data_IF_298118752686
#
_entry.id   IF_298118752686
#
_cell.length_a   1.000
_cell.length_b   1.000
_cell.length_c   1.000
_cell.angle_alpha   90.00
_cell.angle_beta   90.00
_cell.angle_gamma   90.00
#
_symmetry.space_group_name_H-M   'P 1'
#
loop_
_entity.id
_entity.type
_entity.pdbx_description
1 polymer ?
#
# COMPACT_ATOMS: atom_id res chain seq x y z
N UNK A 1 -7.67 -25.66 14.31
CA UNK A 1 -9.35 -25.19 14.45
C UNK A 1 -8.95 -24.89 16.01
N UNK A 2 -8.83 -24.48 16.60
CA UNK A 2 -8.67 -23.94 18.42
C UNK A 2 -8.23 -22.22 17.81
N UNK A 3 -7.29 -21.63 16.70
CA UNK A 3 -7.38 -20.38 16.25
C UNK A 3 -8.49 -19.88 15.50
N UNK A 4 -8.80 -20.54 14.64
CA UNK A 4 -10.52 -19.84 13.58
C UNK A 4 -10.80 -19.65 14.56
N UNK A 5 -11.32 -20.17 15.62
CA UNK A 5 -12.54 -20.10 16.32
C UNK A 5 -12.16 -18.64 17.48
N UNK A 6 -10.77 -17.81 17.67
CA UNK A 6 -10.63 -17.11 18.28
C UNK A 6 -10.67 -16.06 17.24
N UNK A 7 -10.48 -16.43 15.62
CA UNK A 7 -10.28 -14.96 15.21
C UNK A 7 -11.74 -14.62 14.48
N UNK A 8 -12.38 -15.50 14.44
CA UNK A 8 -14.26 -15.31 14.06
C UNK A 8 -14.88 -14.36 15.63
N UNK A 9 -14.26 -14.91 16.83
CA UNK A 9 -14.71 -14.16 18.01
C UNK A 9 -14.02 -12.60 17.85
N UNK A 10 -13.17 -12.17 17.62
CA UNK A 10 -12.61 -11.04 17.40
C UNK A 10 -12.95 -10.38 16.30
N UNK A 11 -13.38 -10.93 15.28
CA UNK A 11 -14.07 -10.74 13.97
C UNK A 11 -15.50 -9.64 14.27
N UNK A 12 -16.11 -10.46 15.08
CA UNK A 12 -17.40 -10.33 15.45
C UNK A 12 -17.66 -9.21 16.41
N UNK A 13 -16.62 -8.23 17.00
CA UNK A 13 -16.36 -7.78 17.97
C UNK A 13 -15.46 -6.57 17.20
N UNK A 14 -14.85 -6.04 15.96
CA UNK A 14 -15.01 -5.23 15.23
C UNK A 14 -15.63 -3.76 15.45
N UNK A 15 -16.95 -4.60 14.85
CA UNK A 15 -18.37 -3.27 15.43
C UNK A 15 -19.01 -3.01 16.43
N UNK A 16 -17.98 -3.46 17.62
CA UNK A 16 -18.76 -3.41 18.88
C UNK A 16 -18.83 -1.74 19.21
N UNK A 17 -19.75 -1.33 19.64
CA UNK A 17 -20.61 -0.11 20.15
C UNK A 17 -19.36 0.61 21.07
N UNK A 18 -18.79 0.27 21.74
CA UNK A 18 -17.35 0.34 22.83
C UNK A 18 -16.70 0.77 22.24
N UNK A 19 -15.66 1.20 22.41
CA UNK A 19 -14.62 1.94 21.91
C UNK A 19 -13.40 0.52 22.23
N UNK A 20 -13.84 0.81 23.70
CA UNK A 20 -12.24 -0.46 24.56
C UNK A 20 -12.67 -1.69 23.72
N UNK A 21 -13.54 -2.00 23.69
CA UNK A 21 -14.12 -3.60 23.33
C UNK A 21 -13.73 -3.32 21.62
N UNK A 22 -14.02 -2.72 21.00
CA UNK A 22 -13.41 -2.34 19.25
C UNK A 22 -12.12 -2.19 19.32
N UNK A 23 -11.08 -1.57 20.29
CA UNK A 23 -10.04 -1.19 20.24
C UNK A 23 -9.16 -2.67 20.64
N UNK A 24 -9.51 -3.41 21.70
CA UNK A 24 -9.30 -4.94 21.93
C UNK A 24 -9.07 -5.59 21.03
N UNK A 25 -10.65 -5.80 19.94
CA UNK A 25 -10.48 -6.56 18.67
C UNK A 25 -9.97 -6.03 18.14
N UNK A 26 -9.70 -5.27 17.78
CA UNK A 26 -8.71 -4.68 16.41
C UNK A 26 -7.04 -4.93 16.90
N UNK A 27 -6.41 -4.55 18.49
CA UNK A 27 -5.66 -5.31 18.96
C UNK A 27 -5.79 -6.58 18.70
N UNK A 28 -6.23 -7.22 19.22
CA UNK A 28 -6.45 -9.23 18.80
C UNK A 28 -7.13 -9.61 17.31
N UNK A 29 -7.25 -8.92 16.70
CA UNK A 29 -6.93 -8.70 15.50
C UNK A 29 -5.36 -8.60 14.91
N UNK A 30 -4.99 -7.68 15.15
CA UNK A 30 -3.79 -7.06 13.96
C UNK A 30 -2.34 -8.44 15.34
N UNK A 31 -3.08 -8.96 16.50
CA UNK A 31 -1.38 -9.22 17.01
C UNK A 31 -1.59 -10.85 16.91
N UNK A 32 -2.53 -11.32 16.27
CA UNK A 32 -3.03 -13.10 15.40
C UNK A 32 -2.53 -12.60 14.27
N UNK A 33 -3.11 -11.61 13.30
CA UNK A 33 -2.40 -11.86 11.78
C UNK A 33 -1.59 -11.71 11.28
N UNK A 34 -0.46 -11.21 11.67
CA UNK A 34 0.86 -10.95 11.30
C UNK A 34 1.92 -12.38 11.21
N UNK A 35 1.40 -12.85 12.67
CA UNK A 35 2.65 -14.06 12.82
C UNK A 35 1.58 -15.01 12.31
N UNK A 36 0.40 -15.59 11.84
CA UNK A 36 -0.07 -16.49 11.12
C UNK A 36 -0.42 -15.71 9.86
N UNK A 37 0.05 -15.15 9.36
CA UNK A 37 0.09 -14.54 8.03
C UNK A 37 1.31 -14.75 7.01
N UNK A 38 2.51 -14.74 7.78
CA UNK A 38 3.86 -15.15 7.69
C UNK A 38 3.65 -17.07 7.60
N UNK A 39 3.24 -17.37 8.77
CA UNK A 39 3.12 -19.04 8.90
C UNK A 39 1.86 -19.54 7.73
N UNK A 40 0.83 -18.53 7.22
CA UNK A 40 0.14 -19.16 6.33
C UNK A 40 0.50 -18.68 4.76
N UNK A 41 1.23 -17.56 4.61
CA UNK A 41 1.91 -17.26 3.29
C UNK A 41 3.00 -19.00 3.06
N UNK A 42 3.64 -18.87 3.86
CA UNK A 42 4.41 -20.47 4.41
C UNK A 42 3.82 -20.88 3.95
N UNK A 43 2.73 -21.63 4.94
CA UNK A 43 1.92 -22.86 4.61
C UNK A 43 1.01 -22.84 3.97
N UNK A 44 0.91 -21.59 3.08
CA UNK A 44 0.17 -21.70 1.71
C UNK A 44 1.33 -22.67 0.59
N UNK A 45 2.22 -21.81 0.64
CA UNK A 45 3.85 -21.96 -0.26
C UNK A 45 3.56 -23.62 -0.33
N UNK A 46 3.64 -24.07 1.15
CA UNK A 46 3.90 -25.41 1.67
C UNK A 46 2.53 -26.55 1.06
N UNK A 47 1.62 -26.10 1.52
CA UNK A 47 -0.20 -26.47 1.38
C UNK A 47 0.28 -26.69 -0.52
N UNK A 48 0.39 -25.93 -0.95
CA UNK A 48 0.13 -25.67 -2.44
C UNK A 48 1.34 -26.68 -3.14
N UNK A 49 2.59 -26.80 -2.32
CA UNK A 49 3.25 -28.04 -2.59
C UNK A 49 2.75 -29.74 -2.24
N UNK A 50 2.45 -29.58 -1.28
CA UNK A 50 1.58 -30.82 -0.28
C UNK A 50 0.42 -30.96 -1.48
N UNK A 51 -1.05 -30.33 -1.93
CA UNK A 51 -1.93 -30.66 -2.28
C UNK A 51 -1.96 -29.45 -3.45
N UNK A 52 -2.52 -29.74 -4.81
CA UNK A 52 -2.29 -28.92 -5.61
C UNK A 52 -3.51 -28.46 -6.34
N UNK A 53 -4.65 -28.63 -5.20
CA UNK A 53 -6.04 -28.30 -5.91
C UNK A 53 -6.91 -27.53 -5.27
N UNK A 54 -6.61 -26.37 -4.50
CA UNK A 54 -7.32 -26.14 -3.13
C UNK A 54 -6.66 -24.42 -3.08
N UNK A 55 -7.50 -23.75 -3.74
CA UNK A 55 -7.15 -21.91 -3.41
C UNK A 55 -7.54 -21.51 -2.32
N UNK A 56 -8.66 -22.41 -1.75
CA UNK A 56 -9.60 -21.41 -0.70
C UNK A 56 -8.27 -21.30 0.42
N UNK A 57 -7.57 -21.37 0.45
CA UNK A 57 -6.58 -20.32 1.02
C UNK A 57 -6.19 -18.54 0.46
N UNK A 58 -6.40 -18.47 -0.95
CA UNK A 58 -6.16 -17.45 -1.00
C UNK A 58 -7.03 -16.52 -1.17
N UNK A 59 -8.42 -17.09 -2.04
CA UNK A 59 -10.17 -16.32 -1.14
C UNK A 59 -10.42 -15.71 0.05
N UNK A 60 -9.43 -16.61 1.17
CA UNK A 60 -9.51 -16.45 2.45
C UNK A 60 -8.33 -15.53 2.92
N UNK A 61 -7.77 -15.16 2.07
CA UNK A 61 -6.54 -14.45 2.65
C UNK A 61 -6.46 -13.00 3.39
N UNK A 62 -7.75 -13.01 3.91
CA UNK A 62 -7.75 -11.77 4.44
C UNK A 62 -8.19 -10.40 3.16
N UNK A 63 -7.73 -9.20 3.83
CA UNK A 63 -7.76 -8.23 3.09
C UNK A 63 -7.03 -8.06 1.58
N UNK A 64 -7.74 -7.24 0.88
CA UNK A 64 -7.51 -7.14 -0.32
C UNK A 64 -5.79 -6.62 -0.34
N UNK A 65 -5.14 -5.89 0.23
CA UNK A 65 -4.06 -5.68 0.58
C UNK A 65 -3.09 -7.26 0.58
N UNK A 66 -3.36 -7.85 1.66
CA UNK A 66 -2.68 -9.07 1.56
C UNK A 66 -2.82 -9.96 0.37
N UNK A 67 -3.76 -10.12 0.04
CA UNK A 67 -4.21 -10.97 -1.50
C UNK A 67 -3.28 -10.36 -2.78
N UNK A 68 -2.83 -8.52 -2.77
CA UNK A 68 -2.24 -8.18 -3.68
C UNK A 68 -0.45 -8.56 -3.25
N UNK A 69 -0.56 -8.50 -1.78
CA UNK A 69 1.25 -8.55 -1.82
C UNK A 69 1.02 -10.54 -2.25
N UNK A 70 0.74 -11.61 -2.32
CA UNK A 70 0.65 -13.14 -2.21
C UNK A 70 1.03 -12.37 -3.93
N UNK A 71 0.14 -11.58 -4.60
CA UNK A 71 0.16 -12.16 -6.23
C UNK A 71 1.84 -11.85 -6.59
N UNK A 72 2.03 -10.27 -5.80
CA UNK A 72 3.52 -9.97 -6.16
C UNK A 72 4.42 -10.62 -5.88
N UNK A 73 4.56 -11.39 -4.53
CA UNK A 73 5.80 -12.47 -4.48
C UNK A 73 5.83 -13.56 -5.49
N UNK A 74 4.27 -14.01 -5.84
CA UNK A 74 4.16 -14.91 -6.56
C UNK A 74 4.80 -14.25 -7.86
N UNK A 75 4.92 -13.53 -8.63
CA UNK A 75 5.93 -12.80 -9.87
C UNK A 75 7.28 -12.70 -9.17
N UNK A 76 7.89 -12.57 -8.11
CA UNK A 76 8.63 -12.67 -7.80
C UNK A 76 9.92 -13.85 -7.68
N UNK A 77 9.20 -15.04 -7.06
CA UNK A 77 9.31 -15.55 -6.40
C UNK A 77 9.35 -17.38 -7.67
N UNK A 78 8.59 -16.93 -8.40
CA UNK A 78 8.60 -17.82 -9.89
C UNK A 78 8.99 -17.12 -11.05
N UNK A 79 9.81 -18.18 -12.08
CA UNK A 79 9.88 -17.66 -13.21
C UNK A 79 8.76 -18.63 -13.94
N UNK A 80 7.56 -18.76 -13.82
CA UNK A 80 6.69 -19.54 -14.85
C UNK A 80 5.59 -20.20 -13.95
N UNK A 81 5.16 -20.54 -14.48
CA UNK A 81 3.20 -20.91 -13.83
C UNK A 81 3.37 -22.35 -14.03
N UNK A 82 2.16 -22.95 -13.16
CA UNK A 82 1.87 -24.17 -12.89
C UNK A 82 0.43 -24.23 -12.36
N UNK A 83 0.11 -25.45 -12.32
CA UNK A 83 -1.79 -25.60 -11.66
C UNK A 83 -2.09 -24.82 -11.16
N UNK A 84 -1.11 -24.81 -9.56
CA UNK A 84 -1.73 -24.09 -8.45
C UNK A 84 -1.57 -22.92 -8.64
N UNK A 85 -0.61 -22.43 -9.44
CA UNK A 85 -0.53 -20.68 -9.35
C UNK A 85 -1.14 -20.13 -10.41
N UNK A 86 -2.31 -21.24 -11.43
CA UNK A 86 -3.00 -20.41 -12.39
C UNK A 86 -4.27 -20.64 -11.62
N UNK A 87 -4.40 -21.56 -10.93
CA UNK A 87 -5.65 -21.35 -10.01
C UNK A 87 -5.87 -20.78 -9.13
N UNK A 88 -4.76 -19.94 -8.33
CA UNK A 88 -4.27 -18.89 -7.70
C UNK A 88 -4.83 -17.44 -8.35
N UNK A 89 -4.34 -17.50 -9.72
CA UNK A 89 -4.30 -16.73 -10.53
C UNK A 89 -6.31 -16.48 -11.17
N UNK A 90 -6.33 -17.40 -11.42
CA UNK A 90 -8.10 -17.48 -12.05
C UNK A 90 -9.25 -17.55 -10.21
N UNK A 91 -8.53 -17.79 -9.29
CA UNK A 91 -9.45 -17.03 -8.35
C UNK A 91 -9.31 -15.70 -7.99
N UNK A 92 -8.03 -15.17 -8.39
CA UNK A 92 -7.84 -13.52 -8.00
C UNK A 92 -8.45 -12.60 -9.19
N UNK A 93 -8.61 -13.47 -10.37
CA UNK A 93 -9.07 -12.85 -11.49
C UNK A 93 -11.05 -12.37 -11.61
N UNK A 94 -11.19 -12.97 -10.34
CA UNK A 94 -12.31 -13.32 -9.97
C UNK A 94 -12.83 -12.38 -8.37
N UNK A 95 -11.73 -11.95 -7.94
CA UNK A 95 -11.76 -11.41 -6.56
C UNK A 95 -12.85 -9.80 -6.69
N UNK A 96 -13.40 -9.56 -5.71
CA UNK A 96 -14.29 -8.61 -5.47
C UNK A 96 -13.43 -7.56 -5.53
N UNK A 97 -12.23 -7.19 -5.15
CA UNK A 97 -11.19 -5.74 -5.19
C UNK A 97 -10.96 -5.97 -6.83
N UNK A 98 -11.26 -4.79 -7.29
CA UNK A 98 -10.68 -4.61 -8.78
C UNK A 98 -8.64 -4.59 -8.87
N UNK A 99 -7.71 -3.72 -8.09
CA UNK A 99 -6.90 -4.17 -7.91
C UNK A 99 -6.23 -5.19 -7.85
N UNK A 100 -6.66 -6.09 -6.69
CA UNK A 100 -6.34 -7.96 -6.92
C UNK A 100 -6.40 -8.26 -8.28
N UNK A 101 -7.87 -7.78 -9.06
CA UNK A 101 -8.11 -8.91 -10.43
C UNK A 101 -6.71 -7.84 -11.38
N UNK A 102 -6.38 -7.05 -11.49
CA UNK A 102 -5.41 -6.02 -12.33
C UNK A 102 -3.76 -6.49 -11.72
N UNK A 103 -4.03 -6.53 -10.32
CA UNK A 103 -2.62 -7.41 -10.23
C UNK A 103 -2.28 -8.74 -10.95
N UNK A 104 -3.33 -9.70 -10.91
CA UNK A 104 -3.19 -10.97 -11.55
C UNK A 104 -3.10 -10.90 -13.16
N UNK A 105 -4.05 -10.00 -13.66
CA UNK A 105 -3.33 -9.62 -15.12
C UNK A 105 -2.22 -10.03 -15.46
N UNK A 106 -1.32 -8.65 -14.62
CA UNK A 106 0.11 -8.34 -14.69
C UNK A 106 0.96 -9.89 -13.97
N UNK A 107 0.62 -10.18 -13.16
CA UNK A 107 1.42 -11.28 -12.62
C UNK A 107 1.29 -12.55 -13.61
N UNK A 108 0.43 -12.78 -14.27
CA UNK A 108 -0.31 -13.90 -15.61
C UNK A 108 0.58 -13.35 -16.22
N UNK A 109 0.97 -12.26 -16.76
CA UNK A 109 1.58 -12.78 -18.20
C UNK A 109 3.21 -12.54 -17.59
N UNK A 110 3.82 -12.02 -16.56
CA UNK A 110 4.89 -12.12 -15.88
C UNK A 110 5.05 -13.66 -16.05
N UNK A 111 4.35 -14.72 -15.32
CA UNK A 111 4.73 -16.30 -15.58
C UNK A 111 4.13 -16.74 -16.63
N UNK A 112 4.12 -16.26 -17.72
CA UNK A 112 3.95 -16.78 -18.72
C UNK A 112 2.19 -17.90 -18.96
N UNK A 113 1.77 -17.46 -17.92
CA UNK A 113 0.43 -18.10 -17.53
C UNK A 113 -0.65 -18.90 -18.47
N UNK A 114 -0.42 -19.31 -19.48
CA UNK A 114 -0.85 -19.48 -20.93
C UNK A 114 -2.67 -19.95 -20.76
N UNK A 115 -2.44 -20.77 -19.56
CA UNK A 115 -3.74 -21.73 -19.21
C UNK A 115 -4.90 -20.45 -18.54
N UNK A 116 -4.54 -19.50 -18.20
CA UNK A 116 -5.51 -18.63 -17.74
C UNK A 116 -6.07 -17.65 -18.81
N UNK A 117 -5.80 -17.56 -19.62
CA UNK A 117 -6.07 -16.65 -21.23
C UNK A 117 -7.46 -16.36 -20.89
N UNK A 118 -8.35 -17.46 -21.03
CA UNK A 118 -10.22 -17.67 -20.73
C UNK A 118 -10.35 -17.08 -19.66
N UNK A 119 -9.87 -17.28 -18.29
CA UNK A 119 -9.95 -15.99 -16.98
C UNK A 119 -9.41 -14.71 -17.27
N UNK A 120 -8.65 -14.56 -17.99
CA UNK A 120 -8.23 -12.85 -18.23
C UNK A 120 -9.04 -12.40 -18.66
N UNK A 121 -10.09 -13.05 -19.91
CA UNK A 121 -10.58 -12.35 -21.15
C UNK A 121 -11.86 -12.25 -20.52
N UNK A 122 -12.73 -13.07 -19.60
CA UNK A 122 -13.68 -12.86 -18.41
C UNK A 122 -13.46 -11.90 -17.71
N UNK A 123 -12.52 -11.50 -16.93
CA UNK A 123 -12.10 -10.41 -16.01
C UNK A 123 -12.81 -9.61 -16.05
N UNK A 124 -13.60 -8.83 -15.45
CA UNK A 124 -14.44 -7.61 -15.10
C UNK A 124 -13.34 -6.37 -14.46
N UNK A 125 -13.05 -5.56 -15.07
CA UNK A 125 -12.23 -4.92 -14.79
C UNK A 125 -12.85 -3.46 -14.85
N UNK A 126 -12.06 -2.71 -13.83
CA UNK A 126 -13.64 -1.27 -13.68
C UNK A 126 -13.23 -0.23 -14.73
N UNK A 127 -14.75 0.57 -14.71
CA UNK A 127 -14.39 1.10 -15.43
C UNK A 127 -15.28 2.62 -15.19
N UNK A 128 -15.19 2.69 -14.17
CA UNK A 128 -16.09 3.90 -13.25
C UNK A 128 -15.17 3.69 -11.51
N UNK A 129 -15.13 4.93 -11.60
CA UNK A 129 -14.41 5.21 -9.63
C UNK A 129 -15.29 4.25 -8.86
N UNK A 130 -16.35 4.06 -8.71
CA UNK A 130 -17.41 3.39 -7.87
C UNK A 130 -17.29 2.01 -7.93
N UNK A 131 -16.69 1.64 -9.16
CA UNK A 131 -15.97 0.12 -9.50
C UNK A 131 -14.98 0.40 -8.90
N UNK A 132 -14.02 1.21 -8.95
CA UNK A 132 -12.63 1.31 -7.95
C UNK A 132 -11.48 1.52 -9.02
N UNK A 133 -12.05 2.53 -10.22
CA UNK A 133 -11.08 3.21 -11.34
C UNK A 133 -10.50 4.32 -10.79
N UNK A 134 -9.07 4.50 -10.95
CA UNK A 134 -8.87 5.81 -10.81
C UNK A 134 -9.41 6.81 -12.22
N UNK A 135 -9.65 7.86 -12.37
CA UNK A 135 -9.95 8.77 -13.65
C UNK A 135 -8.51 8.35 -13.94
N UNK A 136 -7.55 8.64 -14.42
CA UNK A 136 -6.31 8.41 -14.93
C UNK A 136 -5.61 6.84 -15.44
N UNK A 137 -6.31 5.86 -14.77
CA UNK A 137 -5.99 4.71 -14.64
C UNK A 137 -7.27 4.02 -15.66
N UNK A 138 -8.17 4.15 -15.81
CA UNK A 138 -9.55 3.26 -16.37
C UNK A 138 -8.97 2.64 -17.28
N UNK A 139 -8.75 3.47 -18.88
CA UNK A 139 -8.22 2.92 -19.92
C UNK A 139 -6.97 1.62 -19.47
N UNK A 140 -5.65 2.39 -19.13
CA UNK A 140 -4.77 1.43 -18.23
C UNK A 140 -5.02 -0.23 -18.35
N UNK A 141 -6.27 -0.19 -17.09
CA UNK A 141 -6.44 -1.72 -17.08
C UNK A 141 -6.97 -2.78 -18.38
N UNK A 142 -7.77 -1.91 -19.02
CA UNK A 142 -8.14 -2.60 -20.48
C UNK A 142 -7.35 -3.00 -21.14
N UNK A 143 -6.41 -2.29 -21.29
CA UNK A 143 -5.31 -2.07 -22.03
C UNK A 143 -4.03 -3.15 -21.33
N UNK A 144 -3.97 -3.57 -20.23
CA UNK A 144 -3.22 -4.33 -19.37
C UNK A 144 -3.59 -5.27 -19.56
N UNK A 145 -4.72 -5.87 -19.80
CA UNK A 145 -5.75 -6.97 -20.27
C UNK A 145 -5.39 -7.34 -21.62
N UNK A 146 -5.72 -6.43 -22.74
CA UNK A 146 -5.51 -7.04 -23.63
C UNK A 146 -3.49 -7.31 -24.01
N UNK A 147 -2.81 -6.16 -23.80
CA UNK A 147 -1.40 -6.57 -23.93
C UNK A 147 -1.25 -7.89 -23.40
N UNK A 148 -1.83 -8.23 -22.29
CA UNK A 148 -1.40 -9.75 -21.32
C UNK A 148 -1.65 -10.88 -22.04
N UNK A 149 -3.13 -10.34 -22.61
CA UNK A 149 -3.71 -11.94 -23.41
C UNK A 149 -3.29 -12.01 -24.93
N UNK A 150 -3.20 -10.75 -25.91
CA UNK A 150 -1.87 -10.54 -26.65
C UNK A 150 -1.05 -11.75 -26.72
N UNK A 151 0.49 -10.96 -25.67
CA UNK A 151 1.21 -11.72 -25.27
C UNK A 151 1.25 -13.13 -24.80
N UNK A 152 0.14 -13.56 -24.20
CA UNK A 152 0.34 -14.99 -24.12
C UNK A 152 -0.48 -16.03 -25.00
N UNK A 153 -1.41 -15.25 -25.49
CA UNK A 153 -1.14 -16.26 -27.06
C UNK A 153 -0.09 -16.05 -27.70
N UNK A 154 0.68 -15.32 -28.08
CA UNK A 154 1.57 -15.14 -28.51
C UNK A 154 3.19 -16.33 -27.99
N UNK A 155 3.25 -16.35 -26.32
CA UNK A 155 3.74 -17.63 -25.89
C UNK A 155 3.25 -18.91 -26.10
N UNK A 156 1.83 -18.93 -26.19
CA UNK A 156 1.22 -20.48 -26.42
C UNK A 156 1.84 -20.82 -27.88
N UNK A 157 2.13 -19.67 -28.70
CA UNK A 157 2.38 -20.60 -30.15
C UNK A 157 3.56 -20.04 -30.14
N UNK A 158 4.79 -20.41 -28.73
CA UNK A 158 6.36 -21.10 -29.25
C UNK A 158 6.86 -19.39 -28.78
N UNK A 159 6.56 -18.33 -28.09
CA UNK A 159 6.49 -17.05 -27.63
C UNK A 159 7.10 -16.23 -29.12
N UNK A 160 7.70 -15.15 -28.28
CA UNK A 160 8.44 -13.96 -29.38
C UNK A 160 9.08 -14.40 -29.90
N UNK A 161 9.23 -14.40 -31.39
CA UNK A 161 10.44 -14.26 -32.04
C UNK A 161 11.81 -13.17 -31.39
N UNK A 162 12.95 -13.28 -31.32
CA UNK A 162 14.34 -12.82 -31.58
C UNK A 162 14.25 -11.97 -30.00
N UNK A 163 15.56 -11.30 -29.29
CA UNK A 163 15.73 -10.67 -28.45
C UNK A 163 14.46 -9.61 -27.55
N UNK A 164 14.77 -10.25 -26.57
CA UNK A 164 13.34 -9.05 -26.02
C UNK A 164 13.44 -7.65 -25.70
N UNK A 165 14.33 -7.17 -26.30
CA UNK A 165 14.86 -5.59 -26.67
C UNK A 165 13.97 -5.18 -27.68
N UNK A 166 13.42 -6.46 -28.65
CA UNK A 166 13.04 -5.82 -29.76
C UNK A 166 11.60 -5.83 -29.60
N UNK A 167 10.94 -5.98 -28.75
CA UNK A 167 9.80 -6.75 -28.37
C UNK A 167 8.94 -5.44 -28.35
N UNK A 168 7.61 -4.98 -28.63
CA UNK A 168 7.03 -3.46 -28.25
C UNK A 168 7.23 -3.18 -27.02
N UNK A 169 7.20 -1.86 -26.91
CA UNK A 169 7.45 -1.29 -25.45
C UNK A 169 5.80 -1.63 -24.46
N UNK A 170 4.87 -1.78 -24.98
CA UNK A 170 3.93 -2.51 -24.52
C UNK A 170 4.06 -3.57 -23.39
N UNK A 171 4.50 -4.31 -24.17
CA UNK A 171 4.75 -5.84 -23.62
C UNK A 171 6.10 -5.59 -22.69
N UNK A 172 7.09 -5.04 -23.03
CA UNK A 172 8.26 -5.01 -22.54
C UNK A 172 7.86 -4.10 -20.75
N UNK A 173 7.04 -3.01 -20.93
CA UNK A 173 6.54 -2.53 -19.58
C UNK A 173 5.47 -3.48 -18.71
N UNK A 174 4.74 -4.43 -19.37
CA UNK A 174 3.90 -5.49 -19.02
C UNK A 174 4.60 -5.83 -18.25
N UNK A 175 6.58 -6.78 -18.69
CA UNK A 175 6.48 -7.29 -18.19
C UNK A 175 7.75 -7.03 -16.95
N UNK A 176 7.56 -5.30 -17.08
CA UNK A 176 8.84 -5.10 -15.71
C UNK A 176 10.21 -4.68 -16.12
N UNK A 177 10.44 -4.35 -17.54
CA UNK A 177 11.61 -4.58 -18.11
C UNK A 177 11.52 -3.19 -18.35
N UNK A 178 10.43 -1.95 -18.54
CA UNK A 178 10.71 -0.79 -18.56
C UNK A 178 11.16 -0.08 -17.26
N UNK A 179 12.37 1.18 -17.39
CA UNK A 179 12.44 2.25 -16.02
C UNK A 179 11.08 2.49 -15.58
N UNK A 180 10.79 2.76 -14.74
CA UNK A 180 9.86 3.84 -13.90
C UNK A 180 9.92 5.24 -14.59
N UNK A 181 9.30 5.91 -15.63
CA UNK A 181 9.52 7.18 -15.78
C UNK A 181 8.54 8.01 -15.89
N UNK A 182 6.55 7.39 -15.91
CA UNK A 182 5.55 8.18 -16.24
C UNK A 182 4.63 7.32 -15.26
N UNK A 183 3.72 8.18 -15.26
CA UNK A 183 2.55 7.54 -14.26
C UNK A 183 1.68 5.68 -14.53
N UNK A 184 2.25 5.49 -16.03
CA UNK A 184 2.12 4.27 -16.45
C UNK A 184 2.93 3.31 -16.31
N UNK A 185 4.34 3.37 -15.87
CA UNK A 185 5.49 2.88 -15.42
C UNK A 185 5.24 2.20 -14.32
N UNK A 186 5.00 3.54 -13.33
CA UNK A 186 4.57 3.21 -11.85
C UNK A 186 3.96 2.48 -11.42
N UNK A 187 2.26 2.56 -12.19
CA UNK A 187 1.27 1.68 -12.01
C UNK A 187 1.40 0.35 -12.16
N UNK A 188 2.04 0.04 -13.38
CA UNK A 188 2.56 -1.36 -13.59
C UNK A 188 3.44 -1.72 -12.50
N UNK A 189 4.33 -0.98 -12.26
CA UNK A 189 5.84 -0.98 -10.93
C UNK A 189 4.62 -1.85 -9.59
N UNK A 190 3.72 -0.53 -9.34
CA UNK A 190 2.87 -1.22 -8.31
C UNK A 190 1.95 -1.97 -7.70
N UNK A 191 1.30 -2.52 -9.14
CA UNK A 191 0.65 -3.58 -9.38
C UNK A 191 1.52 -5.11 -8.98
N UNK A 192 2.90 -4.81 -9.29
CA UNK A 192 3.69 -6.23 -9.17
C UNK A 192 4.98 -6.39 -8.54
N UNK A 193 5.50 -5.32 -8.14
CA UNK A 193 6.27 -4.77 -6.90
C UNK A 193 5.92 -5.40 -5.36
N UNK A 194 6.69 -6.22 -4.84
CA UNK A 194 6.06 -6.60 -3.16
C UNK A 194 6.76 -5.43 -2.97
N UNK A 195 5.92 -5.37 -1.25
CA UNK A 195 6.36 -4.45 -0.39
C UNK A 195 7.24 -4.88 0.37
N UNK A 196 8.61 -4.90 0.62
CA UNK A 196 9.79 -5.11 0.58
C UNK A 196 9.72 -4.26 2.45
N UNK A 197 10.59 -5.31 3.21
CA UNK A 197 10.35 -4.48 4.79
C UNK A 197 12.20 -4.95 5.14
N UNK A 198 12.35 -3.86 6.00
CA UNK A 198 13.64 -3.85 6.53
C UNK A 198 13.55 -4.58 7.75
N UNK A 199 14.33 -6.10 7.99
CA UNK A 199 14.12 -7.41 9.62
C UNK A 199 14.65 -6.06 10.43
N UNK A 200 15.92 -5.14 10.20
CA UNK A 200 16.65 -4.61 11.24
C UNK A 200 15.47 -3.69 11.98
N UNK A 201 15.78 -3.96 13.42
CA UNK A 201 15.56 -3.70 14.66
C UNK A 201 15.57 -1.63 15.04
N UNK A 202 15.27 -0.72 14.51
CA UNK A 202 15.68 0.89 14.92
C UNK A 202 15.33 0.71 16.44
N UNK A 203 16.88 1.41 17.38
CA UNK A 203 16.84 1.97 18.55
C UNK A 203 16.41 3.50 18.16
N UNK A 204 15.34 3.60 18.93
CA UNK A 204 14.64 5.04 19.15
C UNK A 204 14.28 5.34 20.13
N UNK A 205 15.05 6.30 20.98
CA UNK A 205 14.95 6.93 22.31
C UNK A 205 12.95 6.90 22.24
N UNK A 206 12.68 6.41 23.46
CA UNK A 206 11.22 6.66 23.67
C UNK A 206 9.81 6.12 22.67
N UNK A 207 10.90 5.12 22.18
CA UNK A 207 9.66 3.84 20.87
C UNK A 207 9.93 2.96 21.82
N UNK A 208 8.82 2.20 21.49
CA UNK A 208 8.30 1.25 21.87
C UNK A 208 7.82 0.05 20.90
N UNK A 209 8.18 -1.94 20.82
CA UNK A 209 7.19 -2.34 19.88
C UNK A 209 6.35 -2.93 20.77
N UNK A 210 5.29 -3.62 20.22
CA UNK A 210 4.11 -4.44 21.10
C UNK A 210 3.37 -5.40 19.98
N UNK A 211 4.15 -6.24 19.87
CA UNK A 211 3.86 -7.58 19.01
C UNK A 211 4.73 -6.68 17.43
N UNK A 212 3.17 -6.62 16.32
CA UNK A 212 4.49 -5.57 15.31
C UNK A 212 3.46 -4.56 14.94
N UNK A 213 3.51 -3.47 16.15
CA UNK A 213 3.46 -2.32 16.54
C UNK A 213 4.11 -1.43 17.10
N UNK A 214 4.27 -0.06 16.24
CA UNK A 214 5.26 0.72 16.87
C UNK A 214 4.48 1.78 17.97
N UNK A 215 5.02 1.87 18.79
CA UNK A 215 4.21 3.47 19.75
C UNK A 215 5.51 4.24 20.30
N UNK A 216 5.09 5.24 20.93
CA UNK A 216 5.37 6.02 22.07
C UNK A 216 5.60 5.61 23.22
N UNK A 217 6.23 5.04 23.92
CA UNK A 217 6.14 4.57 25.20
C UNK A 217 5.71 5.52 26.41
N UNK A 218 5.38 6.64 26.63
CA UNK A 218 5.11 7.85 27.37
C UNK A 218 3.32 7.97 27.17
N UNK A 219 3.32 7.60 25.35
CA UNK A 219 1.87 8.27 25.63
C UNK A 219 0.86 7.12 24.81
N UNK A 220 1.36 6.09 24.70
CA UNK A 220 0.84 5.32 23.63
C UNK A 220 0.26 5.07 22.44
N UNK A 221 1.01 6.68 21.72
CA UNK A 221 0.71 6.95 20.47
C UNK A 221 1.41 5.79 19.19
N UNK A 222 0.26 5.35 18.57
CA UNK A 222 0.84 4.20 17.34
C UNK A 222 1.69 4.96 16.21
N UNK A 223 2.92 4.55 15.88
CA UNK A 223 4.11 4.94 14.86
C UNK A 223 4.01 4.00 13.67
N UNK A 224 3.94 4.62 12.48
CA UNK A 224 4.41 3.69 11.00
C UNK A 224 5.42 3.99 11.09
N UNK A 225 6.53 2.88 10.33
CA UNK A 225 8.20 3.30 10.57
C UNK A 225 8.28 3.11 9.39
N UNK A 226 9.06 4.04 8.35
CA UNK A 226 8.81 4.32 7.39
C UNK A 226 10.34 3.58 6.93
N UNK A 227 10.31 2.06 6.30
CA UNK A 227 11.50 1.27 6.20
C UNK A 227 12.83 2.23 5.27
N UNK A 228 13.76 1.69 5.56
CA UNK A 228 15.11 1.77 4.65
C UNK A 228 15.19 1.51 3.46
N UNK A 229 13.67 1.75 2.58
CA UNK A 229 13.95 0.88 1.48
C UNK A 229 13.76 1.66 0.29
N UNK A 230 14.22 1.64 -0.67
CA UNK A 230 13.59 2.78 -2.00
C UNK A 230 12.30 2.75 -2.25
N UNK A 231 11.92 4.16 -1.96
CA UNK A 231 9.87 4.77 -2.09
C UNK A 231 10.34 5.23 -3.45
N UNK A 232 9.06 5.37 -4.22
CA UNK A 232 8.70 5.89 -5.40
C UNK A 232 8.08 7.09 -4.90
N UNK A 233 8.39 8.38 -5.31
CA UNK A 233 7.45 9.75 -4.90
C UNK A 233 7.45 10.26 -6.17
N UNK A 234 6.65 11.16 -6.16
CA UNK A 234 5.57 12.48 -6.82
C UNK A 234 4.84 11.17 -7.59
N UNK A 235 4.44 12.12 -9.05
CA UNK A 235 3.69 11.23 -10.38
C UNK A 235 4.33 12.20 -11.53
N UNK A 236 4.27 11.11 -12.86
CA UNK A 236 4.16 11.85 -13.86
C UNK A 236 3.14 12.93 -14.46
N UNK A 237 3.80 13.50 -15.23
CA UNK A 237 2.58 14.27 -15.90
C UNK A 237 3.04 16.02 -15.30
N UNK A 238 1.75 17.01 -15.59
CA UNK A 238 1.82 18.25 -15.90
C UNK A 238 2.88 19.44 -14.65
N UNK A 239 3.49 20.14 -14.64
CA UNK A 239 4.24 20.51 -13.65
C UNK A 239 3.08 21.11 -12.43
N UNK A 240 2.53 20.60 -11.26
CA UNK A 240 1.73 21.01 -10.48
C UNK A 240 3.16 21.99 -9.40
N UNK A 241 2.26 23.11 -8.76
CA UNK A 241 2.89 23.99 -7.63
C UNK A 241 2.41 23.96 -6.78
N UNK A 242 3.77 23.49 -5.81
CA UNK A 242 4.71 23.31 -5.99
C UNK A 242 4.94 21.84 -6.49
N UNK A 243 6.57 21.71 -7.80
CA UNK A 243 6.58 20.46 -8.47
C UNK A 243 6.74 19.07 -7.70
N UNK A 244 6.35 18.40 -7.50
CA UNK A 244 6.32 16.79 -7.14
C UNK A 244 6.63 15.85 -8.32
N UNK A 245 7.69 15.89 -8.84
CA UNK A 245 8.35 15.16 -10.06
C UNK A 245 8.32 13.26 -9.59
N UNK A 246 8.19 12.35 -10.01
CA UNK A 246 8.41 11.19 -10.30
C UNK A 246 9.68 10.58 -10.29
N UNK A 247 10.17 10.82 -8.63
CA UNK A 247 11.43 9.91 -8.19
C UNK A 247 12.01 8.86 -7.11
N UNK A 248 13.05 8.36 -7.34
CA UNK A 248 13.09 7.34 -6.23
C UNK A 248 14.10 7.67 -4.87
N UNK A 249 13.84 7.47 -3.35
CA UNK A 249 14.25 7.91 -2.86
C UNK A 249 14.36 6.94 -1.93
N UNK A 250 15.98 6.62 -1.42
CA UNK A 250 15.74 5.64 -0.27
C UNK A 250 15.53 6.54 1.65
N UNK A 251 14.84 6.96 1.93
CA UNK A 251 15.25 7.14 3.61
C UNK A 251 16.26 6.72 4.29
N UNK A 252 16.96 7.09 5.35
CA UNK A 252 16.90 6.65 6.76
C UNK A 252 15.51 6.02 7.37
N UNK A 253 15.81 4.53 7.56
CA UNK A 253 14.61 4.51 8.70
C UNK A 253 14.25 5.29 9.69
N UNK A 254 12.72 5.64 9.82
CA UNK A 254 12.08 6.26 10.98
C UNK A 254 11.12 6.18 11.28
N UNK A 255 10.61 6.82 12.62
CA UNK A 255 8.80 6.71 12.50
C UNK A 255 8.28 8.06 12.33
N UNK A 256 6.73 7.74 12.08
CA UNK A 256 5.95 8.98 11.82
C UNK A 256 4.45 8.51 12.42
N UNK A 257 3.48 9.56 13.17
CA UNK A 257 2.61 8.57 14.20
C UNK A 257 1.82 8.13 13.00
N UNK A 258 1.16 7.08 13.32
CA UNK A 258 0.01 6.10 12.42
C UNK A 258 -0.93 6.91 12.37
N UNK A 259 -1.38 8.24 12.84
CA UNK A 259 -2.34 9.13 12.59
C UNK A 259 -2.47 10.57 12.75
N UNK A 260 -3.28 11.47 12.30
CA UNK A 260 -3.13 12.88 12.65
C UNK A 260 -2.81 13.02 14.22
N UNK A 261 -1.70 14.06 14.70
CA UNK A 261 -2.34 14.50 15.89
C UNK A 261 -3.62 14.77 16.30
N UNK A 262 -4.17 14.41 17.87
CA UNK A 262 -4.80 14.10 18.60
C UNK A 262 -4.84 14.39 19.96
N UNK A 263 -5.08 15.40 21.00
CA UNK A 263 -5.00 15.48 22.07
C UNK A 263 -5.74 14.57 22.89
N UNK A 264 -5.33 14.48 23.76
CA UNK A 264 -6.17 13.44 25.03
C UNK A 264 -7.29 13.77 25.14
N UNK A 265 -8.13 12.79 25.04
CA UNK A 265 -10.09 13.47 25.05
C UNK A 265 -10.90 14.84 24.11
N UNK A 266 -10.26 14.79 22.75
CA UNK A 266 -10.16 15.17 21.68
C UNK A 266 -11.48 14.60 20.93
N UNK A 267 -12.36 14.81 20.63
CA UNK A 267 -13.20 14.11 19.32
C UNK A 267 -12.66 14.16 18.33
N UNK A 268 -11.77 15.27 17.85
CA UNK A 268 -11.40 15.22 16.56
C UNK A 268 -9.87 15.87 16.76
N UNK A 269 -8.97 15.63 15.09
CA UNK A 269 -7.61 15.59 15.02
C UNK A 269 -7.11 16.66 15.08
N UNK A 270 -6.43 17.35 16.20
CA UNK A 270 -6.20 18.75 16.15
C UNK A 270 -5.75 19.13 14.88
N UNK A 271 -5.66 20.83 15.08
CA UNK A 271 -5.63 21.89 13.47
C UNK A 271 -4.98 23.05 13.80
N UNK A 272 -4.18 23.68 13.51
CA UNK A 272 -3.51 24.73 14.02
C UNK A 272 -2.42 25.31 12.91
N UNK A 273 -1.79 26.43 12.69
CA UNK A 273 -0.82 26.70 12.02
C UNK A 273 0.42 25.98 12.48
N UNK A 274 1.34 26.36 11.47
CA UNK A 274 2.38 25.44 11.80
C UNK A 274 3.37 26.36 12.53
N UNK A 275 3.27 27.35 12.87
CA UNK A 275 4.23 27.58 14.21
C UNK A 275 3.61 26.49 15.76
N UNK A 276 2.32 26.37 15.79
CA UNK A 276 1.99 25.86 16.72
C UNK A 276 2.12 24.69 16.51
N UNK A 277 1.99 24.03 15.48
CA UNK A 277 2.34 22.71 14.81
C UNK A 277 4.07 22.27 15.88
N UNK A 278 4.91 23.36 15.35
CA UNK A 278 6.36 23.37 15.71
C UNK A 278 6.12 23.46 17.04
N UNK A 279 5.84 24.06 17.91
CA UNK A 279 5.56 24.47 19.27
C UNK A 279 5.05 23.10 19.90
N UNK A 280 4.05 22.11 19.47
CA UNK A 280 3.43 21.28 20.35
C UNK A 280 4.54 20.21 19.94
N UNK A 281 5.51 19.97 18.42
CA UNK A 281 6.41 18.78 17.93
C UNK A 281 7.63 19.38 19.50
N UNK A 282 8.04 20.13 20.05
CA UNK A 282 8.66 20.24 21.17
C UNK A 282 8.31 20.09 22.07
N UNK A 283 7.13 20.52 22.74
CA UNK A 283 6.25 19.93 23.73
C UNK A 283 6.31 18.49 24.05
N UNK A 284 6.08 17.64 22.53
CA UNK A 284 5.78 16.13 22.59
C UNK A 284 7.14 15.87 22.88
N UNK A 285 7.95 16.64 22.11
CA UNK A 285 9.95 15.95 22.02
C UNK A 285 10.52 15.86 23.88
N UNK A 286 9.62 16.91 24.81
CA UNK A 286 9.96 16.61 25.90
C UNK A 286 9.11 15.59 26.75
N UNK A 287 7.76 15.08 26.57
CA UNK A 287 6.98 14.80 26.80
C UNK A 287 7.28 13.28 26.71
N UNK A 288 8.17 13.06 25.38
CA UNK A 288 8.22 11.61 24.56
C UNK A 288 9.93 11.14 25.12
N UNK A 289 10.61 12.51 25.37
CA UNK A 289 11.87 11.68 25.61
C UNK A 289 12.90 11.67 24.23
N UNK A 290 12.04 11.94 23.48
CA UNK A 290 12.60 11.23 21.74
C UNK A 290 12.23 12.93 20.95
N UNK A 291 13.31 13.01 20.09
CA UNK A 291 13.14 13.86 19.15
C UNK A 291 11.57 13.67 17.99
N UNK A 292 11.50 14.97 18.36
CA UNK A 292 9.77 15.13 17.54
C UNK A 292 10.02 16.20 16.91
N UNK A 293 8.99 16.52 15.88
CA UNK A 293 9.20 17.28 14.98
C UNK A 293 8.16 17.44 13.32
N UNK A 294 7.65 18.27 12.83
CA UNK A 294 6.54 18.10 11.56
C UNK A 294 7.44 17.18 10.39
N UNK A 295 7.07 16.15 9.76
CA UNK A 295 7.68 15.61 8.64
C UNK A 295 7.73 16.52 7.11
N UNK A 296 8.86 16.21 6.99
CA UNK A 296 8.99 16.60 5.67
C UNK A 296 8.29 16.03 4.23
N UNK A 297 7.85 16.85 3.32
CA UNK A 297 6.73 16.39 2.47
C UNK A 297 6.94 14.73 1.94
N UNK A 298 8.42 14.66 1.93
CA UNK A 298 8.57 13.50 1.38
C UNK A 298 8.40 12.20 1.98
N UNK A 299 8.68 12.87 3.78
CA UNK A 299 8.84 11.63 4.75
C UNK A 299 6.63 11.70 5.04
N UNK A 300 5.85 12.40 4.97
CA UNK A 300 4.88 12.33 4.93
C UNK A 300 4.05 11.48 3.54
N UNK A 301 4.74 11.44 2.04
CA UNK A 301 4.34 10.64 1.57
C UNK A 301 4.84 9.37 1.63
N UNK A 302 6.28 9.18 1.91
CA UNK A 302 7.03 7.53 1.86
C UNK A 302 5.82 7.12 3.51
N UNK A 303 5.51 7.55 4.54
CA UNK A 303 4.12 7.05 5.08
C UNK A 303 3.09 6.83 4.60
N UNK A 304 2.31 7.48 3.96
CA UNK A 304 1.14 7.36 3.75
C UNK A 304 1.50 6.33 2.36
N UNK A 305 2.05 6.71 1.36
CA UNK A 305 2.08 5.37 -0.13
C UNK A 305 2.92 4.25 0.41
N UNK A 306 3.43 3.94 0.83
CA UNK A 306 4.57 3.24 1.12
C UNK A 306 5.66 3.37 -0.05
N UNK A 307 6.61 2.14 -0.49
CA UNK A 307 7.51 1.72 -1.37
C UNK A 307 7.04 1.95 -2.57
N UNK A 308 6.30 0.89 -3.15
CA UNK A 308 5.53 0.27 -4.30
C UNK A 308 5.45 1.25 -5.77
N UNK A 309 4.95 2.87 -4.87
CA UNK A 309 4.53 3.73 -5.85
C UNK A 309 3.04 3.93 -5.97
N UNK A 310 2.65 3.09 -5.28
CA UNK A 310 0.89 3.35 -5.47
C UNK A 310 0.29 4.66 -5.12
N UNK A 311 -0.89 4.84 -5.71
CA UNK A 311 -1.34 6.43 -5.29
C UNK A 311 -2.05 7.09 -4.14
N UNK A 312 -2.58 6.07 -3.74
CA UNK A 312 -2.85 6.58 -2.36
C UNK A 312 -2.71 5.34 -1.77
N UNK A 313 -2.92 5.72 -0.12
CA UNK A 313 -2.66 5.08 1.14
C UNK A 313 -2.84 3.41 0.83
N UNK A 314 -4.97 3.16 0.64
CA UNK A 314 -5.16 1.89 0.16
C UNK A 314 -4.54 1.35 -0.64
N UNK A 315 -3.94 1.88 -1.64
CA UNK A 315 -3.84 1.38 -2.85
C UNK A 315 -4.02 1.94 -4.03
N UNK A 316 -4.56 1.67 -5.38
CA UNK A 316 -4.95 2.33 -6.33
C UNK A 316 -6.09 1.89 -7.22
N UNK A 317 -7.11 1.31 -6.50
CA UNK A 317 -8.14 1.23 -6.26
C UNK A 317 -8.80 2.26 -5.58
N UNK A 318 -10.05 2.88 -5.98
CA UNK A 318 -10.86 4.27 -5.72
C UNK A 318 -12.06 3.40 -5.29
N UNK A 319 -12.51 1.95 -4.84
CA UNK A 319 -13.88 1.83 -4.62
C UNK A 319 -14.23 1.62 -3.21
N UNK A 320 -15.60 2.25 -2.50
CA UNK A 320 -15.73 2.58 -1.30
C UNK A 320 -15.28 1.58 -0.34
N UNK A 321 -14.98 0.39 -0.72
CA UNK A 321 -14.73 -0.75 0.20
C UNK A 321 -13.21 -0.65 0.47
N UNK A 322 -12.65 -0.07 -0.31
CA UNK A 322 -11.14 -0.10 -0.29
C UNK A 322 -10.62 1.18 0.47
N UNK A 323 -11.35 2.67 0.37
CA UNK A 323 -10.92 3.69 0.66
C UNK A 323 -10.92 3.97 2.15
N UNK A 324 -9.96 4.63 2.22
CA UNK A 324 -10.15 4.32 3.89
C UNK A 324 -9.11 3.86 4.73
N UNK A 325 -8.38 2.75 4.26
CA UNK A 325 -7.44 1.52 4.81
C UNK A 325 -6.52 1.97 5.25
N UNK A 326 -5.60 1.50 5.87
CA UNK A 326 -4.27 2.19 6.35
C UNK A 326 -2.93 2.02 5.11
N UNK A 327 -1.62 2.54 4.97
CA UNK A 327 -0.71 2.57 4.12
C UNK A 327 0.06 0.85 4.80
N UNK A 328 0.62 0.62 3.58
CA UNK A 328 1.79 -0.59 3.97
C UNK A 328 2.17 -0.35 5.37
N UNK A 329 2.57 0.63 5.76
CA UNK A 329 3.22 1.03 7.09
C UNK A 329 1.96 1.20 8.21
N UNK A 330 1.00 0.62 7.91
CA UNK A 330 0.11 1.35 9.04
C UNK A 330 -0.71 3.09 9.39
N UNK A 331 0.15 3.84 8.25
CA UNK A 331 -0.26 5.35 8.52
C UNK A 331 -1.92 5.59 7.98
N UNK A 332 -2.75 5.86 8.98
CA UNK A 332 -3.93 5.94 8.68
C UNK A 332 -4.01 6.98 7.34
N UNK A 333 -5.24 7.24 6.26
CA UNK A 333 -5.49 7.97 5.61
C UNK A 333 -5.74 9.10 6.35
N UNK A 334 -5.61 11.16 5.83
CA UNK A 334 -5.95 11.76 6.87
C UNK A 334 -7.21 12.44 6.56
N UNK A 335 -7.65 12.88 7.86
CA UNK A 335 -9.38 13.42 7.91
C UNK A 335 -9.59 14.87 6.98
N UNK A 336 -8.05 15.56 6.86
CA UNK A 336 -7.96 16.94 6.65
C UNK A 336 -6.80 16.65 5.68
N UNK A 337 -6.18 18.34 5.40
CA UNK A 337 -5.02 18.18 5.09
C UNK A 337 -4.32 18.23 6.10
N UNK A 338 -2.77 18.13 5.93
CA UNK A 338 -1.70 18.35 7.10
C UNK A 338 -0.53 19.04 6.56
N UNK A 339 0.06 19.61 7.78
CA UNK A 339 1.32 20.58 7.44
C UNK A 339 2.62 19.26 6.88
N UNK A 340 3.24 19.65 6.16
CA UNK A 340 4.78 19.15 6.20
C UNK A 340 5.45 20.27 5.44
N UNK A 341 7.33 19.76 5.94
CA UNK A 341 7.75 20.52 5.21
C UNK A 341 8.93 20.38 3.97
N UNK A 342 9.37 21.37 3.21
CA UNK A 342 10.27 21.23 2.17
C UNK A 342 11.27 22.14 2.52
N UNK A 343 12.49 21.86 3.38
CA UNK A 343 13.30 22.65 3.71
C UNK A 343 13.12 23.24 4.33
N UNK A 344 12.87 24.75 4.76
CA UNK A 344 12.37 25.80 5.52
C UNK A 344 10.64 26.14 5.07
N UNK A 345 10.40 25.64 3.51
CA UNK A 345 8.88 25.87 2.86
C UNK A 345 8.16 25.02 3.37
N UNK A 346 6.82 25.63 4.36
CA UNK A 346 5.51 24.85 4.91
C UNK A 346 5.26 24.72 3.36
N UNK A 347 4.75 23.46 3.46
CA UNK A 347 3.48 23.05 2.61
C UNK A 347 2.20 22.36 3.17
N UNK A 348 1.44 22.31 2.12
CA UNK A 348 0.08 21.34 3.05
C UNK A 348 0.16 19.87 1.68
N UNK A 349 0.06 19.10 2.52
CA UNK A 349 -0.05 17.84 1.77
C UNK A 349 -1.29 17.07 2.17
N UNK A 350 -1.91 16.03 1.63
CA UNK A 350 -3.41 15.41 2.14
C UNK A 350 -4.55 16.56 1.32
N UNK A 351 -5.36 16.12 1.34
CA UNK A 351 -7.05 16.74 1.72
C UNK A 351 -7.95 15.26 1.47
N UNK A 352 -9.06 15.37 2.14
CA UNK A 352 -10.34 15.28 1.99
C UNK A 352 -10.86 14.76 0.70
N UNK A 353 -10.74 15.32 -0.27
CA UNK A 353 -11.44 15.45 -1.84
C UNK A 353 -10.66 13.47 -2.16
N UNK A 354 -9.90 12.85 -1.91
CA UNK A 354 -9.31 11.56 -1.82
C UNK A 354 -8.00 12.17 -3.45
N UNK A 355 -7.03 12.92 -2.65
CA UNK A 355 -6.08 13.36 -3.29
C UNK A 355 -4.60 12.64 -2.95
N UNK A 356 -4.20 12.07 -4.04
CA UNK A 356 -3.15 11.35 -4.29
C UNK A 356 -1.71 11.66 -3.69
N UNK A 357 -1.17 10.67 -2.79
CA UNK A 357 -0.55 10.96 -1.91
C UNK A 357 0.62 11.60 -2.10
N UNK A 358 1.13 11.85 -3.15
CA UNK A 358 1.72 13.31 -3.93
C UNK A 358 1.26 14.39 -4.51
N UNK A 359 -0.10 14.44 -3.74
CA UNK A 359 -0.37 15.89 -3.68
C UNK A 359 -0.03 17.11 -2.69
N UNK A 360 0.46 18.16 -2.93
CA UNK A 360 1.14 18.94 -2.65
C UNK A 360 0.92 20.76 -2.54
N UNK A 361 0.63 21.46 -1.57
CA UNK A 361 0.68 22.91 -2.30
C UNK A 361 1.07 23.77 -1.53
N UNK A 362 1.16 25.19 -1.70
CA UNK A 362 1.31 26.28 -0.59
C UNK A 362 0.29 26.69 0.13
N UNK A 363 0.55 26.78 1.16
CA UNK A 363 -0.28 27.46 2.61
C UNK A 363 -1.12 28.70 1.82
N UNK A 364 -2.43 28.91 2.38
CA UNK A 364 -2.85 30.35 2.49
C UNK A 364 -2.21 30.69 3.82
N UNK A 365 -2.14 32.25 4.11
CA UNK A 365 -1.68 32.80 4.88
C UNK A 365 -2.45 32.47 6.72
N UNK A 366 -4.05 32.20 6.36
CA UNK A 366 -4.27 31.64 7.93
C UNK A 366 -4.69 30.16 7.96
N UNK A 367 -3.61 29.39 7.14
CA UNK A 367 -3.97 28.17 6.61
C UNK A 367 -4.04 27.65 8.62
N UNK A 368 -4.82 26.52 8.41
CA UNK A 368 -5.08 25.57 9.60
C UNK A 368 -5.23 24.11 9.03
N UNK A 369 -4.55 23.15 9.14
CA UNK A 369 -4.23 21.96 8.62
C UNK A 369 -4.00 20.87 10.31
N UNK A 370 -4.15 20.02 9.77
CA UNK A 370 -3.71 18.90 10.83
C UNK A 370 -1.73 18.83 11.09
N UNK A 371 -1.83 17.77 11.68
CA UNK A 371 -0.01 17.42 11.25
C UNK A 371 -0.07 16.45 12.05
N UNK A 372 0.98 15.27 11.61
CA UNK A 372 1.78 14.13 12.05
C UNK A 372 3.32 14.46 12.50
N UNK A 373 3.48 13.53 13.42
CA UNK A 373 5.05 13.79 14.05
C UNK A 373 6.12 12.99 13.80
N UNK A 374 7.11 13.21 12.93
CA UNK A 374 8.33 12.36 12.99
C UNK A 374 8.74 11.95 14.45
N UNK A 375 9.63 10.69 14.75
CA UNK A 375 9.89 10.84 15.77
C UNK A 375 11.66 10.10 15.76
N UNK A 376 12.28 10.33 16.19
CA UNK A 376 13.67 9.87 15.68
C UNK A 376 14.61 10.21 17.06
#
# INVERSE_FOLDING_TARGET
MRAIGVADRVKARLDDPRPRVRSAAVEAAEAIVPPVLERAAHAIGEAVRARPGHAVGFAQAGPPSHKRQILRWLAEDFEGSSDAIDLVLRTALADEDAEVRVTAVVVAARLGAVRVVPALIAADLPEDTGRGADPRERRLYHLLRQVAVEYLNEVARGGPSGDRTSWPPKVRGLLGELPVTDDLTLLVHALATPVMRDEAEPVVAGVTRDGVRWKVTASGAALARIEAVPHWLGLGGEPRQPPNPLRRVTPPSTFVTARPWREEGAADDWRGTLAEAEALAAQLGELWGARVRVPTADEWEMALRGPDGRVYPWGNNLAPTTRGLSSPWGAAPPAASEWALDGARALIVGDVKVQPCAFRRAPTPDERAGVRFVVG
#
